data_IF_883158134003
#
_entry.id   IF_883158134003
#
_cell.length_a   1.000
_cell.length_b   1.000
_cell.length_c   1.000
_cell.angle_alpha   90.00
_cell.angle_beta   90.00
_cell.angle_gamma   90.00
#
_symmetry.space_group_name_H-M   'P 1'
#
loop_
_entity.id
_entity.type
_entity.pdbx_description
1 polymer ?
#
# COMPACT_ATOMS: atom_id res chain seq x y z
N UNK A 1 -19.20 34.68 43.25
CA UNK A 1 -19.37 34.75 44.40
C UNK A 1 -19.46 36.00 45.45
N UNK A 2 -18.14 36.90 44.93
CA UNK A 2 -18.17 37.98 46.02
C UNK A 2 -19.09 39.37 45.37
N UNK A 3 -19.42 38.89 44.59
CA UNK A 3 -20.85 39.97 44.11
C UNK A 3 -21.86 39.69 44.02
N UNK A 4 -22.31 38.36 45.00
CA UNK A 4 -23.97 38.07 45.57
C UNK A 4 -23.52 38.17 47.02
N UNK A 5 -22.07 37.96 47.49
CA UNK A 5 -21.86 38.45 49.03
C UNK A 5 -22.15 40.18 49.09
N UNK A 6 -22.12 40.91 48.22
CA UNK A 6 -21.65 41.70 48.36
C UNK A 6 -23.01 42.54 48.06
N UNK A 7 -24.25 42.18 47.22
CA UNK A 7 -25.14 42.65 46.66
C UNK A 7 -26.31 42.06 47.49
N UNK A 8 -26.24 41.09 48.67
CA UNK A 8 -27.17 40.44 49.19
C UNK A 8 -26.89 40.26 50.48
N UNK A 9 -27.03 41.14 51.49
CA UNK A 9 -25.91 41.09 52.72
C UNK A 9 -26.74 40.36 53.65
N UNK A 10 -27.74 39.91 53.18
CA UNK A 10 -28.40 38.70 54.03
C UNK A 10 -27.85 37.38 54.06
N UNK A 11 -27.21 37.26 53.03
CA UNK A 11 -26.94 35.70 53.15
C UNK A 11 -24.91 35.57 53.38
N UNK A 12 -24.83 34.24 53.56
CA UNK A 12 -23.84 34.02 54.16
C UNK A 12 -22.26 33.71 52.89
N UNK A 13 -21.46 33.40 53.03
CA UNK A 13 -20.34 33.15 51.69
C UNK A 13 -20.51 31.94 51.74
N UNK A 14 -21.25 30.77 52.20
CA UNK A 14 -21.57 29.55 51.96
C UNK A 14 -22.82 30.02 50.75
N UNK A 15 -23.54 30.06 51.22
CA UNK A 15 -25.28 30.70 50.18
C UNK A 15 -24.49 31.54 49.16
N UNK A 16 -23.83 32.98 48.99
CA UNK A 16 -23.03 33.17 48.04
C UNK A 16 -22.43 32.17 46.79
N UNK A 17 -21.67 31.22 47.16
CA UNK A 17 -20.85 30.42 46.27
C UNK A 17 -22.03 29.57 45.62
N UNK A 18 -22.80 28.95 46.78
CA UNK A 18 -23.68 27.63 46.33
C UNK A 18 -24.73 28.39 44.98
N UNK A 19 -25.34 29.86 44.70
CA UNK A 19 -25.52 30.59 43.94
C UNK A 19 -24.39 30.89 42.83
N UNK A 20 -23.59 31.46 42.83
CA UNK A 20 -22.73 30.90 42.21
C UNK A 20 -22.32 30.04 41.36
N UNK A 21 -22.43 28.59 41.97
CA UNK A 21 -22.09 27.44 41.17
C UNK A 21 -23.52 26.82 40.58
N UNK A 22 -24.68 26.86 41.21
CA UNK A 22 -26.02 26.53 40.51
C UNK A 22 -26.21 27.22 39.51
N UNK A 23 -25.84 28.56 39.33
CA UNK A 23 -25.62 29.56 37.97
C UNK A 23 -24.87 29.31 37.17
N UNK A 24 -23.29 29.14 37.49
CA UNK A 24 -22.58 28.81 36.49
C UNK A 24 -22.86 27.05 35.83
N UNK A 25 -23.22 26.31 36.76
CA UNK A 25 -23.55 24.99 35.99
C UNK A 25 -24.84 24.53 35.65
N UNK A 26 -25.53 25.99 35.40
CA UNK A 26 -27.17 26.32 34.19
C UNK A 26 -28.27 25.52 35.24
N UNK A 27 -27.82 24.83 36.19
CA UNK A 27 -28.87 24.43 37.34
C UNK A 27 -30.16 24.76 37.69
N UNK A 28 -29.99 26.28 37.91
CA UNK A 28 -30.95 27.20 38.03
C UNK A 28 -31.92 26.91 39.12
N UNK A 29 -31.48 26.19 40.29
CA UNK A 29 -32.33 25.81 41.49
C UNK A 29 -33.58 26.71 41.91
N UNK A 30 -33.53 27.98 41.52
CA UNK A 30 -33.74 29.12 42.32
C UNK A 30 -33.13 30.04 43.15
N UNK A 31 -33.50 31.30 43.52
CA UNK A 31 -33.09 32.36 44.13
C UNK A 31 -32.86 31.52 45.75
N UNK A 32 -32.13 31.85 46.40
CA UNK A 32 -32.07 31.84 48.10
C UNK A 32 -32.36 32.88 48.88
N UNK A 33 -32.43 33.96 48.42
CA UNK A 33 -32.98 34.96 48.96
C UNK A 33 -33.33 36.20 48.14
N UNK A 34 -34.38 37.46 48.64
CA UNK A 34 -35.40 37.91 47.56
C UNK A 34 -34.26 38.50 47.14
N UNK A 35 -34.11 38.91 45.92
CA UNK A 35 -32.96 39.84 44.82
C UNK A 35 -33.44 41.20 44.68
N UNK A 36 -32.42 42.12 45.01
CA UNK A 36 -32.98 43.51 44.69
C UNK A 36 -32.52 43.58 43.39
N UNK A 37 -33.12 45.02 43.03
CA UNK A 37 -32.55 45.11 41.45
C UNK A 37 -31.45 45.26 40.59
N UNK A 38 -30.33 45.65 41.57
CA UNK A 38 -29.17 45.40 41.33
C UNK A 38 -28.55 44.10 41.24
N UNK A 39 -29.29 43.15 42.10
CA UNK A 39 -28.55 41.75 42.44
C UNK A 39 -29.24 41.47 41.09
N UNK A 40 -29.81 41.35 40.71
CA UNK A 40 -30.85 40.55 39.20
C UNK A 40 -30.38 41.29 38.22
N UNK A 41 -29.56 42.74 37.84
CA UNK A 41 -28.79 42.91 36.65
C UNK A 41 -27.13 42.20 36.79
N UNK A 42 -27.27 42.18 38.04
CA UNK A 42 -25.83 41.63 37.96
C UNK A 42 -25.79 39.85 37.68
N UNK A 43 -26.89 39.65 38.09
CA UNK A 43 -27.24 38.56 37.51
C UNK A 43 -27.12 37.92 36.03
N UNK A 44 -28.03 38.90 35.83
CA UNK A 44 -27.82 38.54 33.92
C UNK A 44 -26.66 38.79 33.52
N UNK A 45 -25.76 39.73 33.86
CA UNK A 45 -24.26 39.66 33.30
C UNK A 45 -23.81 38.79 33.41
N UNK A 46 -23.64 38.01 34.54
CA UNK A 46 -22.49 37.14 35.47
C UNK A 46 -23.06 35.80 34.32
N UNK A 47 -24.57 35.41 34.04
CA UNK A 47 -25.04 34.59 33.36
C UNK A 47 -24.86 34.75 31.97
N UNK A 48 -24.58 36.29 31.32
CA UNK A 48 -24.25 35.80 29.94
C UNK A 48 -22.91 36.07 29.78
N UNK A 49 -21.77 36.29 30.93
CA UNK A 49 -20.70 36.37 30.56
C UNK A 49 -20.34 34.89 30.80
N UNK A 50 -20.61 34.09 31.67
CA UNK A 50 -20.37 32.38 31.92
C UNK A 50 -21.15 31.74 30.64
N UNK A 51 -21.85 31.92 30.19
CA UNK A 51 -21.98 31.11 29.07
C UNK A 51 -21.47 31.62 27.78
N UNK A 52 -21.15 32.77 27.83
CA UNK A 52 -20.01 32.86 26.55
C UNK A 52 -18.24 32.38 27.07
N UNK A 53 -18.50 32.41 28.03
CA UNK A 53 -17.17 31.19 28.27
C UNK A 53 -16.98 30.16 27.92
N UNK A 54 -18.22 29.49 28.71
CA UNK A 54 -18.87 28.01 28.34
C UNK A 54 -18.98 28.03 26.86
N UNK A 55 -19.42 28.59 26.38
CA UNK A 55 -19.73 28.19 24.69
C UNK A 55 -17.93 28.34 24.52
N UNK A 56 -17.26 29.21 24.50
CA UNK A 56 -15.69 28.98 24.21
C UNK A 56 -15.30 27.65 24.25
N UNK A 57 -15.10 27.54 25.62
CA UNK A 57 -14.34 26.76 26.02
C UNK A 57 -15.11 25.51 25.49
N UNK A 58 -16.10 25.07 25.25
CA UNK A 58 -16.92 23.80 24.68
C UNK A 58 -15.89 23.80 23.04
N UNK A 59 -15.90 25.04 22.15
CA UNK A 59 -15.36 24.70 21.04
C UNK A 59 -14.14 24.41 20.76
N UNK A 60 -12.99 25.57 21.93
CA UNK A 60 -11.81 24.80 21.87
C UNK A 60 -11.66 23.56 22.35
N UNK A 61 -12.25 22.63 23.36
CA UNK A 61 -12.53 21.24 23.50
C UNK A 61 -12.68 20.65 22.21
N UNK A 62 -14.00 20.78 21.41
CA UNK A 62 -14.39 19.96 20.34
C UNK A 62 -13.17 20.38 18.92
N UNK A 63 -12.49 21.49 18.96
CA UNK A 63 -11.77 22.05 17.93
C UNK A 63 -10.14 20.77 18.45
N UNK A 64 -10.03 21.16 19.43
CA UNK A 64 -8.83 19.57 20.07
C UNK A 64 -9.13 17.85 19.59
N UNK A 65 -10.67 18.12 19.93
CA UNK A 65 -10.51 16.85 19.38
C UNK A 65 -10.90 16.48 17.67
N UNK A 66 -11.34 17.53 17.45
CA UNK A 66 -11.41 17.46 15.90
C UNK A 66 -10.16 17.12 14.92
N UNK A 67 -9.35 18.50 16.12
CA UNK A 67 -7.98 18.71 15.05
C UNK A 67 -6.91 17.85 15.43
N UNK A 68 -6.71 17.66 16.55
CA UNK A 68 -5.83 16.25 16.56
C UNK A 68 -6.21 15.06 16.53
N UNK A 69 -5.86 14.60 15.25
CA UNK A 69 -6.54 13.17 14.92
C UNK A 69 -5.49 12.16 15.72
N UNK A 70 -6.17 12.29 16.91
CA UNK A 70 -5.75 11.39 18.30
C UNK A 70 -5.69 9.69 17.84
N UNK A 71 -7.33 9.36 17.38
CA UNK A 71 -7.54 7.94 16.61
C UNK A 71 -6.29 7.74 15.47
N UNK A 72 -5.93 8.29 14.41
CA UNK A 72 -4.77 8.75 13.51
C UNK A 72 -3.17 8.29 13.94
N UNK A 73 -3.00 9.18 15.45
CA UNK A 73 -1.71 8.95 16.16
C UNK A 73 -2.00 7.51 16.62
N UNK A 74 -3.11 6.93 16.84
CA UNK A 74 -3.56 5.39 17.69
C UNK A 74 -3.32 4.67 16.96
N UNK A 75 -3.57 5.04 15.90
CA UNK A 75 -4.23 3.85 14.52
C UNK A 75 -2.18 3.56 13.75
N UNK A 76 -1.69 5.37 13.41
CA UNK A 76 -0.44 4.91 13.49
C UNK A 76 0.71 4.54 13.79
N UNK A 77 0.10 4.64 15.89
CA UNK A 77 1.55 3.75 16.25
C UNK A 77 0.91 2.48 16.49
N UNK A 78 -0.45 1.47 15.93
CA UNK A 78 -0.42 0.34 15.90
C UNK A 78 0.01 -0.30 14.58
N UNK A 79 0.17 0.56 14.02
CA UNK A 79 0.47 0.22 12.15
C UNK A 79 2.10 0.02 12.33
N UNK A 80 2.89 0.91 13.38
CA UNK A 80 4.21 1.22 13.33
C UNK A 80 4.77 -0.48 13.78
N UNK A 81 4.12 -0.82 14.68
CA UNK A 81 4.23 -1.87 15.63
C UNK A 81 3.89 -3.32 14.49
N UNK A 82 3.02 -3.66 13.62
CA UNK A 82 2.74 -4.35 12.72
C UNK A 82 3.61 -4.26 11.37
N UNK A 83 4.32 -3.17 11.46
CA UNK A 83 5.22 -2.98 10.51
C UNK A 83 7.10 -3.47 10.60
N UNK A 84 6.98 -3.18 11.99
CA UNK A 84 7.94 -3.46 12.94
C UNK A 84 8.40 -4.86 12.89
N UNK A 85 7.49 -5.41 13.04
CA UNK A 85 7.46 -7.26 12.82
C UNK A 85 7.31 -7.93 11.44
N UNK A 86 7.21 -7.27 10.37
CA UNK A 86 6.99 -7.48 9.17
C UNK A 86 8.79 -8.41 8.76
N UNK A 87 8.26 -9.18 7.67
CA UNK A 87 9.90 -9.75 7.12
C UNK A 87 9.48 -9.88 5.80
N UNK A 88 10.84 -9.86 4.42
CA UNK A 88 10.67 -10.54 3.33
C UNK A 88 9.51 -9.25 2.78
N UNK A 89 8.54 -8.32 3.25
CA UNK A 89 7.94 -7.62 2.74
C UNK A 89 7.72 -6.67 1.67
N UNK A 90 7.14 -6.45 1.03
CA UNK A 90 7.11 -5.51 0.07
C UNK A 90 6.82 -3.96 -0.05
N UNK A 91 7.84 -2.88 -0.01
CA UNK A 91 7.86 -1.26 0.36
C UNK A 91 7.20 -1.14 -1.09
N UNK A 92 5.96 -0.30 -1.04
CA UNK A 92 5.33 0.79 -2.02
C UNK A 92 5.50 2.01 -1.59
N UNK A 93 6.55 2.98 -2.27
CA UNK A 93 6.73 4.17 -2.51
C UNK A 93 5.76 4.79 -3.02
N UNK A 94 4.57 5.97 -2.74
CA UNK A 94 3.65 6.39 -3.41
C UNK A 94 2.22 5.49 -3.57
N UNK A 95 0.74 6.12 -3.56
CA UNK A 95 0.00 5.34 -3.38
C UNK A 95 -1.06 6.36 -4.47
N UNK A 96 -0.52 6.76 -5.42
CA UNK A 96 -0.66 6.85 -6.57
C UNK A 96 -1.30 6.27 -7.53
N UNK A 97 -2.19 6.62 -9.06
CA UNK A 97 -2.56 5.34 -10.06
C UNK A 97 -1.35 4.13 -10.09
N UNK A 98 -0.13 4.35 -10.03
CA UNK A 98 0.22 3.18 -10.61
C UNK A 98 0.63 2.22 -8.68
N UNK A 99 0.79 3.36 -7.85
CA UNK A 99 1.05 2.21 -6.34
C UNK A 99 -0.34 1.53 -6.17
N UNK A 100 -1.12 2.30 -6.50
CA UNK A 100 -2.31 1.47 -5.78
C UNK A 100 -2.77 0.23 -6.76
N UNK A 101 -2.43 0.20 -8.36
CA UNK A 101 -2.65 -0.98 -8.68
C UNK A 101 -1.31 -2.13 -8.15
N UNK A 102 -0.32 -1.73 -7.89
CA UNK A 102 0.47 -2.61 -7.33
C UNK A 102 0.17 -3.42 -5.92
N UNK A 103 -0.34 -2.13 -5.33
CA UNK A 103 -1.12 -2.82 -3.98
C UNK A 103 -2.09 -3.47 -3.89
N UNK A 104 -3.21 -3.46 -4.94
CA UNK A 104 -4.61 -4.02 -5.35
C UNK A 104 -4.19 -5.57 -5.61
N UNK A 105 -2.64 -5.57 -6.28
CA UNK A 105 -2.59 -6.86 -7.10
C UNK A 105 -1.76 -7.96 -6.11
N UNK A 106 -0.96 -7.12 -5.13
CA UNK A 106 0.04 -7.50 -4.21
C UNK A 106 -1.75 -8.59 -2.62
N UNK A 107 -2.21 -7.33 -2.35
CA UNK A 107 -3.44 -7.97 -1.65
C UNK A 107 -4.01 -8.90 -2.34
N UNK A 108 -4.29 -9.58 -3.65
CA UNK A 108 -4.98 -10.34 -4.05
C UNK A 108 -4.47 -11.71 -4.09
N UNK A 109 -3.03 -11.69 -4.24
CA UNK A 109 -2.24 -12.69 -3.73
C UNK A 109 -1.61 -12.48 -2.47
N UNK A 110 -2.28 -12.49 -1.57
CA UNK A 110 -1.85 -12.42 0.04
C UNK A 110 -0.28 -11.68 0.05
N UNK A 111 -0.04 -11.26 -1.16
CA UNK A 111 1.70 -11.10 -0.32
C UNK A 111 1.62 -9.78 0.50
N UNK A 112 2.88 -10.34 1.66
CA UNK A 112 2.90 -9.09 2.50
C UNK A 112 3.48 -7.46 2.17
N UNK A 113 2.35 -6.42 2.30
CA UNK A 113 3.44 -5.17 1.90
C UNK A 113 2.91 -3.64 2.91
N UNK A 114 3.92 -2.84 2.75
CA UNK A 114 3.37 -1.59 3.57
C UNK A 114 3.80 -0.38 2.31
N UNK A 115 2.86 0.02 2.23
CA UNK A 115 2.66 1.57 1.42
C UNK A 115 2.95 2.84 2.46
N UNK A 116 3.65 3.45 1.51
CA UNK A 116 4.39 5.08 2.21
C UNK A 116 3.65 5.69 1.20
N UNK A 117 2.77 6.92 1.97
CA UNK A 117 1.82 7.55 1.28
C UNK A 117 1.97 8.94 1.66
N UNK A 118 2.18 10.30 1.38
CA UNK A 118 2.35 11.44 2.18
C UNK A 118 0.84 12.49 2.34
N UNK A 119 0.54 12.02 1.28
CA UNK A 119 -1.47 12.33 1.43
C UNK A 119 -2.59 11.63 2.25
N UNK A 120 -2.44 11.97 3.36
CA UNK A 120 -4.01 11.74 4.10
C UNK A 120 -5.23 11.23 3.49
N UNK A 121 -5.30 11.97 2.67
CA UNK A 121 -6.92 11.67 1.74
C UNK A 121 -6.97 10.46 1.07
N UNK A 122 -5.46 9.77 0.54
CA UNK A 122 -5.65 8.66 -0.15
C UNK A 122 -5.13 7.71 0.82
N UNK A 123 -5.09 7.98 1.84
CA UNK A 123 -5.24 6.60 2.95
C UNK A 123 -6.86 6.02 3.25
N UNK A 124 -7.90 7.20 3.44
CA UNK A 124 -8.65 7.16 4.06
C UNK A 124 -9.75 5.98 3.75
N UNK A 125 -10.58 5.29 4.26
CA UNK A 125 -11.55 4.29 4.28
C UNK A 125 -10.50 2.84 3.41
N UNK A 126 -9.09 3.22 3.77
CA UNK A 126 -8.14 1.90 3.06
C UNK A 126 -7.79 0.93 4.41
N UNK A 127 -8.89 -0.15 5.06
CA UNK A 127 -8.62 -0.33 6.40
C UNK A 127 -8.10 -1.82 6.25
N UNK A 128 -7.93 -2.49 4.99
CA UNK A 128 -7.07 -3.90 4.27
C UNK A 128 -5.39 -3.67 4.07
N UNK A 129 -5.49 -2.51 3.65
CA UNK A 129 -3.70 -1.52 3.72
C UNK A 129 -3.20 -1.39 4.65
N UNK A 130 -1.95 -1.65 5.09
CA UNK A 130 -1.16 -1.30 5.96
C UNK A 130 0.22 0.20 5.54
N UNK A 131 -0.37 1.52 5.91
CA UNK A 131 0.00 2.33 5.77
C UNK A 131 1.08 3.48 6.74
N UNK A 132 1.90 3.93 6.24
CA UNK A 132 2.66 4.85 6.78
C UNK A 132 2.53 6.03 6.18
N UNK A 133 1.93 7.30 6.88
CA UNK A 133 1.55 8.76 6.39
C UNK A 133 3.16 9.07 6.68
N UNK A 134 3.61 9.58 5.80
CA UNK A 134 5.17 10.52 5.45
C UNK A 134 5.37 10.11 3.74
N UNK A 135 6.84 11.09 3.66
CA UNK A 135 7.44 11.05 2.59
C UNK A 135 8.24 10.12 2.54
N UNK A 136 8.04 9.71 1.75
CA UNK A 136 8.94 8.22 1.20
C UNK A 136 11.00 8.50 0.67
N UNK A 137 10.87 9.96 0.50
CA UNK A 137 12.42 10.54 0.66
C UNK A 137 13.00 10.87 1.73
N UNK A 138 12.15 10.71 3.00
CA UNK A 138 12.65 10.49 3.89
C UNK A 138 13.28 9.39 4.62
N UNK A 139 14.49 9.31 4.96
CA UNK A 139 15.15 8.16 5.88
C UNK A 139 14.29 7.30 7.20
N UNK A 140 14.17 8.17 7.88
CA UNK A 140 13.36 7.61 8.97
C UNK A 140 11.76 7.13 8.34
N UNK A 141 11.27 7.76 7.64
CA UNK A 141 10.16 6.79 7.31
C UNK A 141 10.34 5.60 6.33
N UNK A 142 11.62 5.47 5.77
CA UNK A 142 12.36 4.20 4.67
C UNK A 142 12.30 3.59 6.28
N UNK A 143 12.86 3.87 6.99
CA UNK A 143 13.41 2.88 8.78
C UNK A 143 11.99 2.66 9.17
N UNK A 144 10.86 3.34 9.50
CA UNK A 144 9.56 3.21 10.24
C UNK A 144 8.23 2.21 9.27
N UNK A 145 8.71 1.63 8.39
CA UNK A 145 8.83 0.95 7.19
C UNK A 145 9.44 -0.35 6.88
N UNK A 146 10.78 -0.53 7.94
CA UNK A 146 11.12 -1.63 8.22
C UNK A 146 12.09 -2.21 6.76
N UNK A 147 12.79 -1.28 6.00
CA UNK A 147 13.13 -1.24 4.90
C UNK A 147 14.64 -2.07 5.27
N UNK A 148 15.05 -2.52 5.90
CA UNK A 148 16.14 -3.44 6.10
C UNK A 148 15.69 -4.71 6.00
N UNK A 149 14.50 -5.37 6.72
CA UNK A 149 13.50 -6.72 6.76
C UNK A 149 13.02 -6.51 5.69
N UNK A 150 12.71 -5.63 4.17
CA UNK A 150 11.90 -5.61 3.02
C UNK A 150 12.81 -6.57 2.07
N UNK A 151 12.20 -7.21 1.53
CA UNK A 151 12.61 -7.94 0.06
C UNK A 151 12.51 -7.15 -1.14
N UNK A 152 11.47 -6.52 -1.52
CA UNK A 152 11.26 -5.43 -2.50
C UNK A 152 10.59 -4.30 -2.23
N UNK A 153 10.98 -3.66 -3.18
CA UNK A 153 10.19 -2.15 -2.90
C UNK A 153 10.32 -1.57 -4.41
N UNK A 154 8.96 -0.76 -4.30
CA UNK A 154 8.10 -0.55 -5.89
C UNK A 154 8.01 1.16 -5.30
N UNK A 155 9.37 1.68 -6.34
CA UNK A 155 9.44 3.09 -6.27
C UNK A 155 7.88 4.03 -7.80
N UNK A 156 7.25 4.19 -6.88
CA UNK A 156 5.84 4.92 -7.70
C UNK A 156 5.76 6.06 -7.66
N UNK A 157 6.68 6.98 -7.00
CA UNK A 157 5.92 8.33 -7.13
C UNK A 157 6.05 9.24 -8.28
N UNK A 158 5.13 10.47 -8.24
CA UNK A 158 5.08 10.81 -9.59
C UNK A 158 6.16 11.50 -10.15
N UNK A 159 7.45 11.86 -9.23
CA UNK A 159 8.08 12.64 -9.97
C UNK A 159 9.75 11.52 -10.14
N UNK A 160 10.36 11.46 -11.16
CA UNK A 160 11.54 10.77 -11.43
C UNK A 160 12.62 10.54 -10.47
N UNK A 161 12.62 12.28 -9.88
CA UNK A 161 13.77 12.91 -8.83
C UNK A 161 13.69 12.36 -8.12
N UNK A 162 12.63 12.37 -7.39
CA UNK A 162 11.73 11.75 -6.00
C UNK A 162 11.98 10.06 -6.11
N UNK A 163 11.42 9.58 -6.87
CA UNK A 163 11.70 7.96 -7.69
C UNK A 163 13.36 7.75 -7.47
N UNK A 164 14.25 8.71 -7.62
CA UNK A 164 16.01 8.40 -7.99
C UNK A 164 16.56 8.39 -6.52
N UNK A 165 16.06 9.65 -5.65
CA UNK A 165 16.13 9.60 -4.51
C UNK A 165 16.02 8.06 -3.37
N UNK A 166 14.73 7.77 -3.49
CA UNK A 166 14.06 7.01 -2.39
C UNK A 166 14.85 5.32 -2.64
N UNK A 167 15.12 4.95 -4.40
CA UNK A 167 15.90 4.05 -4.77
C UNK A 167 17.41 4.56 -4.29
N UNK A 168 17.94 5.36 -4.41
CA UNK A 168 19.32 5.55 -3.70
C UNK A 168 19.58 5.39 -2.31
N UNK A 169 18.35 5.58 -1.10
CA UNK A 169 18.51 5.52 -0.14
C UNK A 169 17.78 3.96 0.56
N UNK A 170 17.40 3.09 -0.59
CA UNK A 170 16.44 2.23 -0.19
C UNK A 170 17.72 1.10 -0.60
N UNK A 171 18.70 1.39 -0.97
CA UNK A 171 20.20 0.87 -1.49
C UNK A 171 20.88 0.79 -0.22
N UNK A 172 20.84 2.24 -0.06
CA UNK A 172 21.87 2.06 1.18
C UNK A 172 21.49 1.32 2.36
N UNK A 173 20.10 1.28 2.83
CA UNK A 173 19.78 0.71 3.68
C UNK A 173 19.76 -1.02 3.60
N UNK A 174 19.26 -1.47 2.27
CA UNK A 174 19.62 -3.01 1.93
C UNK A 174 19.86 -3.21 0.76
N UNK A 175 21.02 -3.17 0.11
CA UNK A 175 21.81 -4.01 -0.59
C UNK A 175 21.34 -5.27 -1.23
N UNK A 176 20.96 -5.77 -0.49
CA UNK A 176 19.89 -7.05 -1.74
C UNK A 176 18.53 -6.94 -1.85
N UNK A 177 18.08 -5.55 -1.67
CA UNK A 177 16.60 -4.83 -2.08
C UNK A 177 16.33 -5.35 -3.47
N UNK A 178 15.63 -6.00 -3.79
CA UNK A 178 14.84 -5.99 -5.63
C UNK A 178 14.07 -4.53 -5.53
N UNK A 179 14.18 -4.20 -6.24
CA UNK A 179 13.91 -2.35 -6.48
C UNK A 179 13.06 -2.15 -7.92
N UNK A 180 12.39 -1.93 -7.88
CA UNK A 180 11.19 -1.80 -9.66
C UNK A 180 10.79 -0.23 -9.27
N UNK A 181 11.35 0.56 -9.86
CA UNK A 181 11.10 1.81 -10.52
C UNK A 181 10.23 2.20 -11.51
N UNK A 182 9.18 3.19 -10.95
CA UNK A 182 8.51 3.84 -11.98
C UNK A 182 9.59 5.02 -12.56
N UNK A 183 9.24 5.64 -14.05
CA UNK A 183 9.89 6.39 -14.71
C UNK A 183 9.06 7.16 -15.99
N UNK A 184 9.18 8.56 -16.16
CA UNK A 184 8.36 9.07 -16.72
C UNK A 184 8.89 9.76 -18.02
N UNK A 185 10.84 10.08 -18.21
CA UNK A 185 11.03 10.24 -18.91
C UNK A 185 12.42 9.37 -19.28
N UNK A 186 12.70 9.36 -19.93
CA UNK A 186 13.72 8.04 -20.65
C UNK A 186 15.28 8.55 -20.34
N UNK A 187 15.30 9.99 -20.41
CA UNK A 187 16.39 10.62 -20.32
C UNK A 187 17.19 10.22 -18.49
N UNK A 188 16.31 9.83 -17.71
CA UNK A 188 16.67 9.34 -16.68
C UNK A 188 16.98 8.18 -16.16
N UNK A 189 17.04 7.35 -17.32
CA UNK A 189 16.44 5.74 -16.92
C UNK A 189 18.39 5.44 -16.70
N UNK A 190 19.52 6.41 -17.41
CA UNK A 190 20.72 5.46 -16.66
C UNK A 190 20.64 6.18 -15.80
N UNK A 191 20.58 7.08 -15.04
CA UNK A 191 21.00 7.46 -13.78
C UNK A 191 19.79 7.01 -12.95
N UNK A 192 18.88 6.81 -12.76
CA UNK A 192 17.99 5.45 -11.80
C UNK A 192 18.02 3.71 -11.84
N UNK A 193 19.40 3.42 -13.13
CA UNK A 193 19.65 2.08 -13.02
C UNK A 193 21.14 2.41 -12.10
N UNK A 194 21.67 3.47 -12.45
CA UNK A 194 23.20 3.68 -12.09
C UNK A 194 22.88 3.52 -9.95
N UNK A 195 21.52 4.39 -9.62
CA UNK A 195 20.99 3.91 -8.37
C UNK A 195 21.05 2.87 -7.62
N UNK A 196 20.95 2.00 -8.70
CA UNK A 196 20.61 1.00 -8.01
C UNK A 196 19.09 0.09 -8.21
N UNK A 197 18.65 0.70 -8.86
CA UNK A 197 17.14 0.38 -9.27
C UNK A 197 17.35 -1.14 -10.36
N UNK A 198 16.59 -2.16 -10.21
CA UNK A 198 16.89 -3.40 -11.02
C UNK A 198 15.80 -3.22 -12.20
N UNK A 199 14.87 -3.07 -11.93
CA UNK A 199 13.63 -2.96 -12.93
C UNK A 199 13.31 -1.57 -13.39
N UNK A 200 12.95 -0.82 -14.39
CA UNK A 200 12.44 0.61 -14.62
C UNK A 200 11.31 0.28 -15.55
N UNK A 201 10.33 0.98 -14.99
CA UNK A 201 9.13 0.82 -15.95
C UNK A 201 8.78 2.01 -16.15
N UNK A 202 7.86 2.14 -17.19
CA UNK A 202 7.44 3.62 -18.13
C UNK A 202 6.28 3.21 -18.24
N UNK A 203 5.29 3.24 -17.43
CA UNK A 203 3.83 3.03 -17.70
C UNK A 203 2.75 3.48 -18.86
N UNK A 204 3.44 5.20 -18.34
CA UNK A 204 2.67 5.47 -19.78
C UNK A 204 3.03 4.98 -21.33
N UNK A 205 4.44 4.85 -21.48
CA UNK A 205 4.73 4.26 -22.55
C UNK A 205 4.27 2.64 -23.10
N UNK A 206 4.01 2.11 -21.77
CA UNK A 206 3.84 0.66 -22.06
C UNK A 206 1.91 1.13 -22.28
N UNK A 207 1.24 1.73 -21.65
CA UNK A 207 -0.22 2.17 -21.91
C UNK A 207 0.04 2.47 -23.58
N UNK A 208 0.48 3.52 -23.81
CA UNK A 208 0.65 4.15 -24.87
C UNK A 208 0.82 3.33 -26.34
N UNK A 209 1.81 2.25 -26.05
CA UNK A 209 2.17 1.38 -26.87
C UNK A 209 1.18 0.00 -27.13
N UNK A 210 0.32 -0.15 -25.96
CA UNK A 210 -0.50 -0.89 -26.04
C UNK A 210 -1.99 -0.80 -26.43
N UNK A 211 -2.04 0.47 -26.13
CA UNK A 211 -3.12 1.35 -27.01
C UNK A 211 -3.13 1.38 -28.73
N UNK A 212 -2.21 1.74 -28.95
CA UNK A 212 -1.84 1.70 -30.74
C UNK A 212 -1.86 0.52 -30.84
N UNK A 213 -1.46 -0.87 -30.32
CA UNK A 213 -1.35 -2.22 -30.90
C UNK A 213 -2.80 -2.75 -30.85
N UNK A 214 -4.00 -2.17 -30.17
CA UNK A 214 -4.71 -2.62 -30.41
C UNK A 214 -6.00 -2.17 -31.24
N UNK A 215 -5.31 -1.27 -31.79
CA UNK A 215 -6.22 -0.95 -33.34
C UNK A 215 -5.56 -1.09 -34.62
N UNK A 216 -4.10 -1.55 -34.32
CA UNK A 216 -3.12 -2.30 -35.14
C UNK A 216 -3.54 -3.68 -35.64
N UNK A 217 -3.57 -4.30 -34.03
CA UNK A 217 -3.41 -6.02 -34.30
C UNK A 217 -4.28 -6.27 -32.95
N UNK A 218 -5.67 -6.22 -33.33
CA UNK A 218 -6.85 -6.09 -32.17
C UNK A 218 -6.85 -7.68 -31.17
N UNK A 219 -6.90 -8.83 -32.61
CA UNK A 219 -6.97 -10.35 -32.67
C UNK A 219 -5.83 -10.92 -31.79
N UNK A 220 -4.69 -10.47 -32.07
CA UNK A 220 -3.24 -11.05 -31.51
C UNK A 220 -3.15 -9.95 -29.88
N UNK A 221 -3.95 -9.11 -30.04
CA UNK A 221 -3.41 -8.42 -28.43
C UNK A 221 -4.86 -9.23 -27.64
N UNK A 222 -6.10 -9.42 -28.00
CA UNK A 222 -7.04 -10.52 -27.27
C UNK A 222 -6.35 -11.77 -27.32
N UNK A 223 -5.52 -12.22 -28.35
CA UNK A 223 -5.34 -13.68 -27.61
C UNK A 223 -4.13 -13.61 -26.74
N UNK A 224 -3.17 -12.63 -26.73
CA UNK A 224 -2.10 -12.40 -25.70
C UNK A 224 -3.09 -12.44 -24.45
N UNK A 225 -3.91 -11.17 -24.54
CA UNK A 225 -4.52 -11.30 -22.59
C UNK A 225 -5.33 -12.61 -22.37
N UNK A 226 -5.86 -13.39 -23.08
CA UNK A 226 -6.08 -14.91 -22.83
C UNK A 226 -5.24 -15.50 -22.36
N UNK A 227 -3.57 -15.44 -22.78
CA UNK A 227 -2.97 -16.32 -22.42
C UNK A 227 -2.20 -15.69 -21.20
N UNK A 228 -2.81 -14.23 -20.65
CA UNK A 228 -2.47 -13.83 -19.40
C UNK A 228 -2.75 -14.72 -18.36
N UNK A 229 -2.29 -15.06 -17.21
CA UNK A 229 -2.05 -15.97 -16.06
C UNK A 229 -3.26 -15.88 -15.24
N UNK A 230 -4.61 -15.44 -14.99
CA UNK A 230 -5.52 -14.94 -14.05
C UNK A 230 -6.86 -15.62 -14.32
N UNK A 231 -7.36 -16.09 -15.80
CA UNK A 231 -8.58 -16.77 -15.33
C UNK A 231 -8.42 -18.40 -15.57
N UNK A 232 -9.41 -18.95 -14.23
CA UNK A 232 -9.20 -20.17 -14.27
C UNK A 232 -9.26 -21.50 -15.55
N UNK A 233 -10.08 -20.44 -16.50
CA UNK A 233 -10.20 -21.64 -17.46
C UNK A 233 -9.34 -21.02 -19.40
N UNK A 234 -8.52 -20.67 -18.75
CA UNK A 234 -7.54 -19.36 -19.90
C UNK A 234 -6.31 -20.38 -19.96
N UNK A 235 -5.84 -20.44 -21.46
CA UNK A 235 -4.30 -20.77 -21.94
C UNK A 235 -3.54 -20.36 -20.57
N UNK A 236 -2.99 -21.64 -20.11
CA UNK A 236 -1.78 -21.30 -19.35
C UNK A 236 -0.16 -21.10 -20.12
N UNK A 237 0.00 -20.22 -19.48
CA UNK A 237 1.91 -20.41 -19.36
C UNK A 237 2.29 -20.42 -18.67
N UNK A 238 2.82 -21.97 -18.41
CA UNK A 238 4.03 -22.26 -17.21
C UNK A 238 5.09 -22.65 -17.49
N UNK A 239 6.02 -22.42 -16.96
CA UNK A 239 7.62 -22.40 -17.43
C UNK A 239 7.97 -23.58 -16.33
N UNK A 240 8.57 -24.57 -16.75
CA UNK A 240 9.12 -26.03 -16.11
C UNK A 240 10.98 -26.12 -16.15
N UNK A 241 11.33 -25.68 -14.72
CA UNK A 241 12.50 -26.36 -14.85
C UNK A 241 13.38 -27.24 -15.11
N UNK A 242 14.15 -27.88 -15.95
CA UNK A 242 14.78 -29.41 -16.40
C UNK A 242 15.05 -29.95 -15.12
N UNK A 243 15.60 -29.39 -13.99
CA UNK A 243 16.03 -29.65 -12.89
C UNK A 243 14.97 -30.31 -11.91
N UNK A 244 13.75 -30.20 -12.36
CA UNK A 244 12.88 -30.48 -11.55
C UNK A 244 12.03 -31.57 -12.12
N UNK A 245 12.73 -32.13 -13.31
CA UNK A 245 12.36 -33.22 -13.83
C UNK A 245 13.11 -34.41 -13.58
N UNK A 246 12.39 -35.99 -13.50
CA UNK A 246 13.09 -36.76 -12.95
C UNK A 246 14.20 -37.66 -14.15
N UNK A 247 15.43 -37.59 -13.60
CA UNK A 247 16.94 -37.67 -14.28
C UNK A 247 16.75 -38.80 -15.37
N UNK A 248 15.66 -39.45 -15.74
CA UNK A 248 15.22 -40.08 -17.11
C UNK A 248 14.96 -39.31 -18.04
N UNK A 249 14.89 -38.32 -18.02
CA UNK A 249 14.47 -36.85 -19.02
C UNK A 249 15.54 -36.40 -19.80
N UNK A 250 16.66 -36.22 -18.59
CA UNK A 250 17.60 -35.17 -19.00
C UNK A 250 18.79 -36.27 -19.87
N UNK A 251 19.32 -34.94 -20.42
CA UNK A 251 19.99 -35.00 -21.76
C UNK A 251 19.22 -35.93 -23.28
N UNK A 252 17.76 -36.04 -23.20
CA UNK A 252 16.47 -36.39 -24.14
C UNK A 252 16.59 -35.15 -24.95
N UNK A 253 16.28 -35.31 -26.45
CA UNK A 253 15.55 -34.24 -27.16
C UNK A 253 14.10 -33.90 -26.65
N UNK A 254 13.82 -32.91 -26.98
CA UNK A 254 12.21 -32.13 -26.73
C UNK A 254 11.55 -33.39 -28.07
N UNK A 255 12.06 -34.06 -28.96
CA UNK A 255 11.36 -35.04 -29.86
C UNK A 255 10.92 -36.16 -28.93
N UNK A 256 12.14 -36.94 -28.07
CA UNK A 256 12.20 -37.90 -27.56
C UNK A 256 11.19 -38.01 -26.14
N UNK A 257 10.77 -36.64 -25.95
CA UNK A 257 9.54 -36.62 -24.62
C UNK A 257 8.67 -36.14 -25.21
N UNK A 258 8.31 -36.05 -26.60
CA UNK A 258 6.62 -36.37 -27.15
C UNK A 258 5.32 -35.44 -26.30
N UNK A 259 5.66 -34.58 -25.98
CA UNK A 259 5.19 -33.71 -24.73
C UNK A 259 3.80 -33.43 -25.33
N UNK A 260 3.73 -32.99 -26.41
CA UNK A 260 2.73 -32.67 -27.19
C UNK A 260 1.26 -33.72 -27.13
N UNK A 261 1.96 -34.89 -27.69
CA UNK A 261 1.17 -36.34 -27.86
C UNK A 261 0.61 -36.92 -26.52
N UNK A 262 1.34 -36.60 -25.67
CA UNK A 262 1.05 -37.00 -24.24
C UNK A 262 0.27 -36.80 -23.28
N UNK A 263 0.68 -35.15 -23.89
CA UNK A 263 -0.33 -34.25 -22.66
C UNK A 263 -0.74 -33.60 -23.24
N UNK A 264 -0.86 -33.02 -24.79
CA UNK A 264 -1.53 -32.08 -25.64
C UNK A 264 -1.20 -30.62 -25.51
N UNK A 265 0.10 -30.78 -24.29
CA UNK A 265 0.70 -29.20 -23.82
C UNK A 265 1.64 -28.77 -25.64
N UNK A 266 2.05 -27.89 -26.10
CA UNK A 266 2.92 -27.25 -26.78
C UNK A 266 4.43 -26.30 -25.93
N UNK A 267 5.34 -26.50 -26.47
CA UNK A 267 6.30 -26.15 -26.25
C UNK A 267 6.65 -24.94 -26.89
N UNK A 268 6.31 -24.11 -26.20
CA UNK A 268 6.42 -22.94 -26.89
C UNK A 268 7.85 -21.56 -27.23
N UNK A 269 8.64 -22.15 -25.93
CA UNK A 269 9.91 -21.56 -25.77
C UNK A 269 11.03 -22.39 -25.00
N UNK A 270 12.57 -22.37 -25.20
CA UNK A 270 12.97 -23.15 -23.89
C UNK A 270 14.03 -21.99 -23.95
N UNK A 271 14.34 -21.91 -22.51
CA UNK A 271 15.91 -20.89 -21.69
C UNK A 271 16.78 -21.49 -21.79
N UNK A 272 18.12 -21.37 -22.13
CA UNK A 272 19.18 -21.59 -21.70
C UNK A 272 19.52 -21.41 -20.71
N UNK A 273 20.54 -22.19 -20.24
CA UNK A 273 21.46 -21.93 -18.45
C UNK A 273 21.93 -20.21 -18.60
N UNK A 274 21.84 -20.15 -19.53
CA UNK A 274 23.27 -18.48 -19.51
C UNK A 274 21.38 -17.80 -19.58
N UNK A 275 20.39 -18.16 -19.87
CA UNK A 275 19.51 -17.09 -19.88
C UNK A 275 18.37 -16.28 -21.50
N UNK A 276 19.77 -17.34 -21.87
CA UNK A 276 18.90 -17.06 -23.62
C UNK A 276 17.62 -17.48 -23.84
N UNK A 277 16.84 -16.80 -23.93
CA UNK A 277 15.08 -17.58 -24.76
C UNK A 277 15.48 -17.69 -26.01
N UNK A 278 14.90 -18.99 -26.75
CA UNK A 278 14.45 -19.19 -27.67
C UNK A 278 12.98 -19.69 -27.91
N UNK A 279 12.51 -18.82 -28.98
CA UNK A 279 11.24 -19.54 -29.46
C UNK A 279 11.21 -20.38 -30.48
N UNK A 280 10.17 -20.97 -30.11
CA UNK A 280 9.46 -22.36 -30.92
C UNK A 280 11.14 -23.38 -31.09
N UNK A 281 11.59 -23.84 -30.19
CA UNK A 281 12.69 -24.66 -30.03
C UNK A 281 12.70 -26.12 -31.21
N UNK A 282 13.70 -26.52 -31.53
CA UNK A 282 14.11 -27.28 -32.20
C UNK A 282 14.05 -28.41 -31.58
N UNK A 283 12.73 -29.58 -32.61
CA UNK A 283 12.47 -30.71 -31.73
C UNK A 283 13.71 -31.96 -31.21
N UNK A 284 15.18 -31.26 -32.06
CA UNK A 284 16.46 -32.52 -31.68
C UNK A 284 16.98 -31.34 -30.07
N UNK A 285 16.25 -30.46 -29.64
CA UNK A 285 17.02 -29.64 -28.70
C UNK A 285 17.22 -30.67 -27.39
N UNK A 286 18.54 -30.79 -26.66
CA UNK A 286 18.53 -31.52 -25.62
C UNK A 286 18.77 -30.72 -24.54
N UNK A 287 17.90 -31.43 -23.61
CA UNK A 287 17.71 -30.79 -22.05
C UNK A 287 18.92 -30.98 -21.09
N UNK A 288 19.16 -30.12 -20.98
CA UNK A 288 20.55 -29.69 -20.14
C UNK A 288 19.89 -28.93 -18.97
N UNK A 289 20.83 -29.35 -17.57
CA UNK A 289 20.83 -28.58 -16.44
C UNK A 289 20.47 -27.37 -16.49
N UNK A 290 19.90 -26.80 -15.50
CA UNK A 290 19.71 -25.30 -15.37
C UNK A 290 18.95 -24.80 -16.65
N UNK A 291 18.48 -25.27 -17.78
CA UNK A 291 17.13 -24.72 -18.87
C UNK A 291 15.78 -24.98 -18.13
N UNK A 292 14.95 -24.07 -18.72
CA UNK A 292 13.96 -24.35 -19.24
C UNK A 292 12.72 -24.27 -19.83
N UNK A 293 11.40 -24.82 -20.01
CA UNK A 293 10.82 -25.37 -20.93
C UNK A 293 9.36 -24.09 -20.45
N UNK A 294 9.01 -23.79 -21.60
CA UNK A 294 7.78 -22.78 -21.65
C UNK A 294 7.08 -23.59 -22.45
N UNK A 295 5.88 -23.85 -21.78
CA UNK A 295 4.69 -24.58 -22.16
C UNK A 295 3.45 -23.74 -22.45
N UNK A 296 2.89 -24.14 -23.53
CA UNK A 296 1.60 -23.08 -23.40
C UNK A 296 0.17 -24.52 -23.66
N UNK A 297 -1.08 -24.51 -22.68
CA UNK A 297 -2.06 -25.34 -22.99
C UNK A 297 -3.19 -24.52 -22.13
N UNK A 298 -4.18 -25.54 -21.99
CA UNK A 298 -5.11 -25.27 -20.85
C UNK A 298 -4.66 -26.23 -19.59
N UNK A 299 -5.67 -25.92 -18.48
CA UNK A 299 -5.41 -25.85 -17.18
C UNK A 299 -5.63 -27.70 -17.16
N UNK A 300 -6.16 -28.47 -17.88
CA UNK A 300 -5.86 -29.74 -17.83
C UNK A 300 -5.13 -30.76 -18.49
N UNK A 301 -4.51 -29.83 -19.64
CA UNK A 301 -3.19 -30.49 -20.30
C UNK A 301 -1.78 -30.15 -19.70
N UNK A 302 -2.04 -29.06 -18.91
CA UNK A 302 -0.77 -28.73 -17.79
C UNK A 302 -0.82 -29.54 -16.43
N UNK A 303 -2.36 -30.10 -15.96
CA UNK A 303 -1.97 -31.01 -14.88
C UNK A 303 -1.57 -32.27 -15.43
N UNK A 304 -1.85 -32.77 -16.85
CA UNK A 304 -1.45 -34.14 -16.92
C UNK A 304 -0.27 -33.98 -17.23
N UNK A 305 0.62 -32.91 -17.57
CA UNK A 305 1.91 -32.71 -17.58
C UNK A 305 2.63 -32.91 -16.35
N UNK A 306 1.89 -32.25 -15.74
CA UNK A 306 2.81 -32.12 -14.36
C UNK A 306 2.37 -33.67 -13.63
N UNK A 307 1.59 -34.44 -13.86
CA UNK A 307 1.71 -35.60 -13.55
C UNK A 307 2.91 -36.58 -14.20
N UNK A 308 2.83 -35.86 -15.33
CA UNK A 308 4.04 -37.05 -16.06
C UNK A 308 5.43 -36.60 -15.98
N UNK A 309 5.73 -35.49 -15.16
CA UNK A 309 6.94 -35.22 -14.62
C UNK A 309 7.36 -35.62 -13.15
N UNK A 310 5.84 -35.95 -12.54
CA UNK A 310 6.07 -35.56 -11.14
C UNK A 310 6.30 -34.04 -10.41
N UNK A 311 5.53 -33.54 -11.11
CA UNK A 311 5.81 -31.91 -10.14
C UNK A 311 5.22 -31.51 -9.53
N UNK A 312 4.19 -31.79 -8.85
CA UNK A 312 3.89 -31.81 -7.72
C UNK A 312 4.22 -31.28 -6.27
#
# INVERSE_FOLDING_TARGET
MLGYYWLLPEIGLIDALYMTVITLSTVGFGEIAPMSDAAKLFTIFFIMISLSVFAYGLKEITQYFLTENIFEKIKQKKMNKITASLKDHTLICGYGRNGRQAAQRLLNHDHPFVVIEQNPDLIKGQDKINFILGDARQDGILEQANIKSAKHLIAALPNDVDNLFVVLSAREFNPELLIVSRLTEDSNRSKLKRTGANHIIMPDKIGGDHMASLLMVPDLIYFLEKLSWLEEDSPNLEEIAIDALPKKYLDQSLSDLDIRRKTNCNVIGFRSAQGQLMINPHAEMKLESHCKLIVLDNSAAIAKLNTMFNLD
#
